data_IF_609435227499
#
_entry.id   IF_609435227499
#
_cell.length_a   1.000
_cell.length_b   1.000
_cell.length_c   1.000
_cell.angle_alpha   90.00
_cell.angle_beta   90.00
_cell.angle_gamma   90.00
#
_symmetry.space_group_name_H-M   'P 1'
#
loop_
_entity.id
_entity.type
_entity.pdbx_description
1 polymer ?
#
# COMPACT_ATOMS: atom_id res chain seq x y z
N UNK A 1 -4.96 -13.11 -22.69
CA UNK A 1 -5.27 -13.34 -20.97
C UNK A 1 -5.70 -12.61 -20.47
N UNK A 2 -7.22 -12.43 -19.94
CA UNK A 2 -7.68 -12.09 -19.16
C UNK A 2 -7.01 -12.07 -17.71
N UNK A 3 -6.61 -11.27 -17.27
CA UNK A 3 -5.71 -11.63 -15.62
C UNK A 3 -6.87 -11.63 -14.48
N UNK A 4 -6.69 -12.79 -14.15
CA UNK A 4 -8.10 -13.05 -12.94
C UNK A 4 -7.53 -12.11 -11.67
N UNK A 5 -8.18 -11.84 -11.72
CA UNK A 5 -8.10 -10.38 -10.21
C UNK A 5 -8.87 -11.22 -9.07
N UNK A 6 -8.15 -11.37 -7.97
CA UNK A 6 -9.16 -11.47 -6.53
C UNK A 6 -9.90 -10.35 -6.37
N UNK A 7 -11.21 -10.79 -5.57
CA UNK A 7 -11.98 -9.91 -4.79
C UNK A 7 -11.20 -9.30 -3.84
N UNK A 8 -11.62 -8.26 -3.24
CA UNK A 8 -11.43 -7.67 -2.18
C UNK A 8 -11.48 -8.28 -0.77
N UNK A 9 -12.49 -9.55 -0.68
CA UNK A 9 -12.55 -10.38 0.56
C UNK A 9 -11.77 -11.19 0.57
N UNK A 10 -11.44 -11.87 -0.85
CA UNK A 10 -10.22 -12.85 -0.88
C UNK A 10 -8.90 -12.04 -0.95
N UNK A 11 -8.47 -11.17 -0.90
CA UNK A 11 -7.49 -10.18 -0.66
C UNK A 11 -7.42 -10.59 0.84
N UNK A 12 -8.28 -10.03 1.53
CA UNK A 12 -8.02 -9.76 2.81
C UNK A 12 -7.96 -10.77 3.61
N UNK A 13 -8.97 -12.19 3.02
CA UNK A 13 -8.68 -13.15 3.94
C UNK A 13 -7.03 -13.73 4.17
N UNK A 14 -6.27 -13.51 2.44
CA UNK A 14 -4.83 -13.71 1.97
C UNK A 14 -4.03 -13.30 2.63
N UNK A 15 -4.31 -11.88 3.19
CA UNK A 15 -3.33 -11.36 3.50
C UNK A 15 -3.45 -11.44 5.00
N UNK A 16 -4.58 -12.21 5.60
CA UNK A 16 -4.55 -12.50 6.94
C UNK A 16 -3.60 -13.80 7.16
N UNK A 17 -3.83 -14.60 6.45
CA UNK A 17 -2.60 -15.39 6.53
C UNK A 17 -1.35 -16.19 6.28
N UNK A 18 -0.82 -15.58 7.79
CA UNK A 18 0.86 -15.08 7.88
C UNK A 18 1.69 -16.72 7.61
N UNK A 19 0.71 -17.74 7.39
CA UNK A 19 1.26 -19.34 6.91
C UNK A 19 2.10 -19.44 5.64
N UNK A 20 1.30 -18.28 4.52
CA UNK A 20 1.40 -18.66 2.65
C UNK A 20 2.25 -17.16 2.47
N UNK A 21 3.29 -17.82 1.51
CA UNK A 21 4.46 -16.80 0.81
C UNK A 21 3.19 -15.85 -0.16
N UNK A 22 2.35 -14.91 -0.01
CA UNK A 22 1.63 -14.05 -0.59
C UNK A 22 2.15 -13.61 -1.91
N UNK A 23 2.09 -13.24 -2.59
CA UNK A 23 2.77 -12.18 -3.53
C UNK A 23 1.12 -11.70 -4.22
N UNK A 24 1.32 -10.17 -4.69
CA UNK A 24 -0.19 -9.51 -4.75
C UNK A 24 0.42 -9.09 -6.13
N UNK A 25 -0.41 -9.07 -7.24
CA UNK A 25 -0.11 -7.74 -8.86
C UNK A 25 -0.32 -6.53 -7.93
N UNK A 26 -0.06 -5.12 -8.44
CA UNK A 26 -0.03 -3.90 -8.53
C UNK A 26 -1.70 -3.37 -8.10
N UNK A 27 -2.53 -3.92 -9.39
CA UNK A 27 -3.93 -3.89 -9.29
C UNK A 27 -4.90 -4.73 -7.91
N UNK A 28 -3.82 -5.69 -7.55
CA UNK A 28 -4.49 -6.21 -5.70
C UNK A 28 -4.12 -5.50 -4.86
N UNK A 29 -2.88 -5.17 -5.16
CA UNK A 29 -2.08 -3.82 -4.16
C UNK A 29 -3.29 -2.16 -3.73
N UNK A 30 -3.31 -1.82 -4.97
CA UNK A 30 -4.55 -1.40 -5.16
C UNK A 30 -5.68 -1.45 -4.33
N UNK A 31 -6.25 -2.69 -4.77
CA UNK A 31 -7.48 -2.87 -4.18
C UNK A 31 -7.71 -2.69 -2.76
N UNK A 32 -6.53 -3.12 -1.82
CA UNK A 32 -6.05 -3.05 -0.69
C UNK A 32 -5.91 -1.48 -0.38
N UNK A 33 -5.04 -1.31 -1.10
CA UNK A 33 -4.69 0.28 -0.01
C UNK A 33 -6.16 1.55 -0.28
N UNK A 34 -6.52 1.11 -1.45
CA UNK A 34 -8.40 1.74 -1.75
C UNK A 34 -8.99 1.60 -0.11
N UNK A 35 -8.63 -0.06 0.04
CA UNK A 35 -9.64 -0.24 1.36
C UNK A 35 -9.33 0.23 2.35
N UNK A 36 -7.69 0.70 2.68
CA UNK A 36 -7.07 0.85 3.63
C UNK A 36 -7.44 2.43 4.32
N UNK A 37 -7.60 3.44 2.50
CA UNK A 37 -8.03 4.54 2.40
C UNK A 37 -9.60 4.70 2.89
N UNK A 38 -10.43 4.40 2.55
CA UNK A 38 -11.80 4.19 2.91
C UNK A 38 -11.84 3.73 4.70
N UNK A 39 -11.03 2.95 4.93
CA UNK A 39 -10.99 3.27 6.78
C UNK A 39 -10.69 4.10 7.44
N UNK A 40 -9.31 4.71 7.10
CA UNK A 40 -9.15 5.98 7.51
C UNK A 40 -10.26 7.85 6.91
N UNK A 41 -10.78 6.99 5.97
CA UNK A 41 -11.71 8.18 5.34
C UNK A 41 -13.16 7.99 6.51
N UNK A 42 -13.33 7.09 7.09
CA UNK A 42 -13.97 6.22 8.01
C UNK A 42 -14.35 7.04 9.29
N UNK A 43 -12.72 7.15 9.86
CA UNK A 43 -12.22 7.67 10.95
C UNK A 43 -11.37 7.05 11.64
N UNK A 44 -11.00 5.40 11.18
CA UNK A 44 -9.95 4.30 11.25
C UNK A 44 -8.70 5.57 11.99
N UNK A 45 -7.96 5.48 13.44
CA UNK A 45 -7.14 6.15 13.69
C UNK A 45 -6.12 5.41 12.76
N UNK A 46 -4.74 6.45 12.15
CA UNK A 46 -3.48 6.81 11.20
C UNK A 46 -3.02 5.69 12.19
N UNK A 47 -2.42 5.43 13.15
CA UNK A 47 -1.49 4.39 14.16
C UNK A 47 -1.87 3.51 13.77
N UNK A 48 -3.41 3.12 13.53
CA UNK A 48 -4.00 1.09 13.16
C UNK A 48 -3.76 0.91 11.85
N UNK A 49 -4.01 1.83 10.77
CA UNK A 49 -4.36 1.50 9.28
C UNK A 49 -2.54 1.93 8.95
N UNK A 50 -1.96 2.07 9.30
CA UNK A 50 -0.32 2.61 9.30
C UNK A 50 0.79 1.35 8.81
N UNK A 51 0.64 0.29 10.07
CA UNK A 51 0.82 -0.96 9.90
C UNK A 51 0.25 -2.08 9.01
N UNK A 52 -0.99 -1.96 8.66
CA UNK A 52 -2.20 -2.89 7.67
C UNK A 52 -0.95 -2.10 5.80
N UNK A 53 -1.64 -0.73 5.97
CA UNK A 53 -0.87 -0.17 4.63
C UNK A 53 0.86 -0.92 4.65
N UNK A 54 1.36 -0.66 5.55
CA UNK A 54 2.89 -1.34 5.19
C UNK A 54 3.22 -2.57 4.89
N UNK A 55 1.90 -3.59 5.93
CA UNK A 55 1.69 -4.83 5.61
C UNK A 55 1.80 -5.31 3.89
N UNK A 56 0.68 -4.83 3.36
CA UNK A 56 -0.15 -4.75 2.10
C UNK A 56 0.98 -4.03 0.97
N UNK A 57 1.99 -3.41 1.33
CA UNK A 57 2.95 -2.94 0.38
C UNK A 57 4.10 -3.95 0.15
N UNK A 58 3.91 -4.24 1.68
CA UNK A 58 5.29 -5.60 1.29
C UNK A 58 5.26 -6.99 0.35
N UNK A 59 4.01 -7.42 0.66
CA UNK A 59 3.13 -8.15 -0.69
C UNK A 59 2.94 -7.79 -2.04
N UNK A 60 3.42 -6.71 -2.88
CA UNK A 60 3.73 -6.12 -3.68
C UNK A 60 5.10 -5.54 -3.79
N UNK A 61 6.63 -6.12 -4.23
CA UNK A 61 7.47 -5.79 -4.23
C UNK A 61 7.98 -4.65 -5.04
N UNK A 62 6.69 -4.33 -6.22
CA UNK A 62 6.78 -3.41 -7.23
C UNK A 62 6.33 -2.14 -6.68
N UNK A 63 4.90 -2.07 -5.63
CA UNK A 63 4.09 -1.21 -5.10
C UNK A 63 5.06 -0.75 -4.00
N UNK A 64 5.97 -1.45 -3.61
CA UNK A 64 7.18 -1.21 -2.44
C UNK A 64 8.35 -0.41 -2.73
N UNK A 65 8.76 -0.82 -3.82
CA UNK A 65 9.87 -0.12 -4.35
C UNK A 65 9.17 1.64 -4.90
N UNK A 66 8.07 1.35 -5.03
CA UNK A 66 7.70 3.17 -5.93
C UNK A 66 7.51 4.29 -4.75
N UNK A 67 6.81 3.25 -3.45
CA UNK A 67 6.25 3.98 -2.26
C UNK A 67 7.66 4.56 -1.20
N UNK A 68 8.79 3.77 -1.28
CA UNK A 68 10.38 3.63 -1.16
C UNK A 68 10.62 5.00 -1.43
N UNK A 69 10.72 5.19 -3.13
CA UNK A 69 10.98 6.13 -3.65
C UNK A 69 10.41 7.45 -3.52
N UNK A 70 9.06 7.39 -3.52
CA UNK A 70 8.44 8.77 -3.23
C UNK A 70 8.50 8.85 -1.84
N UNK A 71 8.58 8.20 -0.73
CA UNK A 71 9.10 8.43 0.74
C UNK A 71 10.77 9.51 0.36
N UNK A 72 11.67 8.82 -0.30
CA UNK A 72 12.87 9.52 -0.53
C UNK A 72 12.97 10.88 -0.82
N UNK A 73 12.20 10.90 -2.06
CA UNK A 73 11.84 12.19 -2.90
C UNK A 73 11.23 13.13 -1.90
N UNK A 74 10.18 12.69 -0.48
CA UNK A 74 9.73 14.13 -0.03
C UNK A 74 10.66 14.17 1.07
N UNK A 75 11.60 13.35 1.14
CA UNK A 75 12.57 13.46 1.98
C UNK A 75 13.83 14.15 1.88
N UNK A 76 14.06 14.24 0.93
CA UNK A 76 15.06 15.17 -0.40
C UNK A 76 14.75 16.03 -0.32
N UNK A 77 13.53 16.72 -0.24
CA UNK A 77 12.90 17.91 -0.74
C UNK A 77 13.18 19.18 0.53
N UNK A 78 14.24 19.35 0.79
CA UNK A 78 14.27 20.70 1.42
C UNK A 78 14.59 22.21 0.58
N UNK A 79 14.20 23.24 1.42
CA UNK A 79 13.59 24.23 1.07
C UNK A 79 14.12 24.65 -0.53
N UNK A 80 13.28 25.28 -1.44
CA UNK A 80 13.70 25.97 -2.48
C UNK A 80 14.24 27.24 -2.05
N UNK A 81 15.42 27.71 -2.32
CA UNK A 81 15.59 29.45 -2.20
C UNK A 81 14.98 30.14 -2.72
N UNK A 82 14.50 30.78 -2.40
CA UNK A 82 13.88 32.28 -3.11
C UNK A 82 15.54 32.65 -3.36
N UNK A 83 15.87 32.86 -4.88
CA UNK A 83 16.60 33.69 -5.17
C UNK A 83 16.76 33.73 -6.99
N UNK A 84 16.65 33.74 -7.71
CA UNK A 84 16.11 35.90 -7.58
C UNK A 84 15.34 36.51 -8.38
#
# INVERSE_FOLDING_TARGET
MTKVIRSLWELLLLTCDTGKSVRLTCEECFILLGYDADLLAGGAPLEEIRPIVNHHLALCPECQARFDEWLEELNGEQPHPHSN
#
